data_IF_535385081778
#
_entry.id   IF_535385081778
#
_cell.length_a   1.000
_cell.length_b   1.000
_cell.length_c   1.000
_cell.angle_alpha   90.00
_cell.angle_beta   90.00
_cell.angle_gamma   90.00
#
_symmetry.space_group_name_H-M   'P 1'
#
loop_
_entity.id
_entity.type
_entity.pdbx_description
1 polymer ?
#
# COMPACT_ATOMS: atom_id res chain seq x y z
N UNK A 1 -0.42 5.23 17.40
CA UNK A 1 -0.43 4.46 16.37
C UNK A 1 -0.73 5.58 15.16
N UNK A 2 0.03 5.37 13.94
CA UNK A 2 -0.55 6.00 12.82
C UNK A 2 -1.08 5.03 12.06
N UNK A 3 -1.66 6.16 11.05
CA UNK A 3 -2.60 5.64 9.66
C UNK A 3 -2.60 5.88 8.71
N UNK A 4 -2.17 5.57 7.54
CA UNK A 4 -2.51 6.45 6.24
C UNK A 4 -3.26 5.87 5.29
N UNK A 5 -4.49 6.40 4.96
CA UNK A 5 -5.45 5.78 3.47
C UNK A 5 -4.89 6.44 2.60
N UNK A 6 -4.75 5.74 1.29
CA UNK A 6 -4.88 6.26 -0.16
C UNK A 6 -5.67 5.47 -0.73
N UNK A 7 -6.49 6.35 -1.65
CA UNK A 7 -7.68 6.33 -2.25
C UNK A 7 -7.22 5.75 -4.02
N UNK A 8 -7.59 4.77 -4.07
CA UNK A 8 -7.09 3.83 -5.01
C UNK A 8 -8.15 3.60 -6.20
N UNK A 9 -9.72 4.06 -5.79
CA UNK A 9 -11.41 3.71 -6.63
C UNK A 9 -11.15 2.23 -7.28
N UNK A 10 -11.94 1.96 -8.41
CA UNK A 10 -12.21 0.62 -8.89
C UNK A 10 -10.77 0.37 -10.08
N UNK A 11 -9.48 0.57 -9.73
CA UNK A 11 -8.32 0.41 -9.93
C UNK A 11 -8.31 -1.10 -9.75
N UNK A 12 -8.48 -1.91 -10.35
CA UNK A 12 -8.49 -3.46 -10.17
C UNK A 12 -7.01 -4.43 -10.19
N UNK A 13 -5.72 -3.33 -11.01
CA UNK A 13 -4.86 -3.87 -11.16
C UNK A 13 -3.74 -3.55 -9.67
N UNK A 14 -4.23 -2.20 -9.32
CA UNK A 14 -3.81 -1.51 -7.91
C UNK A 14 -4.07 -2.94 -6.39
N UNK A 15 -6.24 -2.76 -6.82
CA UNK A 15 -5.94 -4.04 -5.92
C UNK A 15 -5.30 -5.34 -5.83
N UNK A 16 -5.02 -5.83 -6.85
CA UNK A 16 -4.94 -6.88 -7.13
C UNK A 16 -3.34 -7.05 -6.86
N UNK A 17 -2.65 -6.12 -6.90
CA UNK A 17 -1.22 -5.93 -6.40
C UNK A 17 -1.29 -5.63 -5.29
N UNK A 18 -1.84 -4.95 -4.38
CA UNK A 18 -1.85 -4.74 -2.57
C UNK A 18 -2.15 -5.58 -2.23
N UNK A 19 -2.90 -6.80 -2.67
CA UNK A 19 -3.56 -7.93 -1.85
C UNK A 19 -2.38 -9.07 -2.14
N UNK A 20 -1.33 -9.34 -3.22
CA UNK A 20 0.00 -9.87 -3.03
C UNK A 20 0.71 -9.27 -2.13
N UNK A 21 0.79 -8.34 -2.09
CA UNK A 21 1.54 -7.42 -1.14
C UNK A 21 1.79 -7.47 0.37
N UNK A 22 0.18 -7.41 0.48
CA UNK A 22 -0.18 -8.16 1.89
C UNK A 22 0.00 -9.10 2.68
N UNK A 23 0.30 -10.36 1.91
CA UNK A 23 0.70 -11.28 1.90
C UNK A 23 1.99 -11.67 2.29
N UNK A 24 2.77 -11.12 1.13
CA UNK A 24 4.56 -11.34 1.00
C UNK A 24 5.05 -10.47 2.04
N UNK A 25 4.93 -8.86 2.65
CA UNK A 25 5.39 -8.50 3.00
C UNK A 25 4.94 -7.85 4.07
N UNK A 26 6.01 -8.73 5.14
CA UNK A 26 5.84 -8.44 6.62
C UNK A 26 6.60 -7.38 7.76
N UNK A 27 5.66 -6.33 7.67
CA UNK A 27 5.84 -5.49 8.36
C UNK A 27 6.65 -5.69 9.95
N UNK A 28 7.42 -5.95 10.34
CA UNK A 28 6.96 -6.10 11.83
C UNK A 28 6.44 -4.78 12.99
N UNK A 29 6.56 -4.42 12.41
CA UNK A 29 6.00 -2.83 13.14
C UNK A 29 4.75 -1.87 12.24
N UNK A 30 4.05 -2.86 11.22
CA UNK A 30 3.45 -2.08 10.54
C UNK A 30 2.14 -3.24 9.82
N UNK A 31 1.52 -2.25 9.17
CA UNK A 31 0.53 -3.54 8.27
C UNK A 31 0.18 -3.00 6.82
N UNK A 32 0.31 -3.50 5.65
CA UNK A 32 -1.08 -2.54 4.21
C UNK A 32 -2.04 -4.01 4.20
N UNK A 33 -2.75 -3.42 3.92
CA UNK A 33 -3.94 -4.25 3.35
C UNK A 33 -4.83 -3.32 2.80
N UNK A 34 -5.71 -4.07 2.10
CA UNK A 34 -6.61 -3.33 0.80
C UNK A 34 -8.17 -3.38 1.76
N UNK A 35 -8.84 -2.42 1.98
CA UNK A 35 -10.47 -1.91 2.33
C UNK A 35 -10.78 -1.15 1.89
N UNK A 36 -12.11 -1.49 1.59
CA UNK A 36 -12.95 -0.56 0.66
C UNK A 36 -12.47 0.64 -0.42
N UNK A 37 -11.74 -0.46 -1.37
CA UNK A 37 -10.56 0.72 -2.55
C UNK A 37 -9.60 1.26 -2.18
N UNK A 38 -9.19 1.64 -0.85
CA UNK A 38 -8.52 1.91 -0.08
C UNK A 38 -7.08 1.54 0.14
N UNK A 39 -5.88 1.82 0.37
CA UNK A 39 -5.18 0.21 0.58
C UNK A 39 -4.44 1.60 1.72
N UNK A 40 -4.76 0.78 3.26
CA UNK A 40 -4.58 1.49 3.87
C UNK A 40 -3.27 0.93 4.95
N UNK A 41 -2.38 1.39 5.53
CA UNK A 41 -1.26 1.64 5.99
C UNK A 41 -0.93 1.81 7.65
N UNK A 42 -0.65 0.67 8.58
CA UNK A 42 -0.92 1.03 10.20
C UNK A 42 0.55 1.19 10.53
N UNK A 43 1.23 1.78 11.44
CA UNK A 43 2.18 1.56 12.23
C UNK A 43 2.21 2.32 13.49
N UNK A 44 3.18 1.48 14.12
CA UNK A 44 3.16 1.90 15.50
C UNK A 44 4.01 3.46 15.75
N UNK A 45 4.85 3.71 14.68
CA UNK A 45 5.64 4.73 15.45
C UNK A 45 5.93 5.25 13.52
N UNK A 46 6.06 6.91 13.21
CA UNK A 46 5.95 7.62 12.32
C UNK A 46 6.87 7.23 11.07
N UNK A 47 8.35 7.04 11.98
CA UNK A 47 9.47 6.03 10.81
C UNK A 47 8.79 5.06 10.19
N UNK A 48 8.25 4.33 10.86
CA UNK A 48 7.80 2.96 10.25
C UNK A 48 6.92 3.24 9.14
N UNK A 49 5.53 4.53 9.10
CA UNK A 49 5.11 4.92 8.31
C UNK A 49 5.24 5.41 7.25
N UNK A 50 6.34 6.29 7.62
CA UNK A 50 7.09 6.49 6.40
C UNK A 50 7.59 5.57 5.60
N UNK A 51 8.22 4.54 6.15
CA UNK A 51 8.92 3.29 5.23
C UNK A 51 7.61 2.73 4.38
N UNK A 52 6.34 2.53 4.96
CA UNK A 52 5.15 1.69 4.56
C UNK A 52 4.92 3.03 3.36
N UNK A 53 4.74 4.44 3.67
CA UNK A 53 4.72 5.24 2.69
C UNK A 53 5.31 5.20 1.24
N UNK A 54 6.40 5.19 1.51
CA UNK A 54 7.37 4.88 0.38
C UNK A 54 6.93 3.74 -0.33
N UNK A 55 6.89 2.51 0.21
CA UNK A 55 6.43 1.41 -0.78
C UNK A 55 5.48 1.98 -1.26
N UNK A 56 3.92 1.99 -0.77
CA UNK A 56 2.81 2.05 -1.42
C UNK A 56 2.84 2.93 -2.44
N UNK A 57 3.41 4.04 -2.31
CA UNK A 57 3.70 4.97 -3.46
C UNK A 57 4.60 4.56 -4.53
N UNK A 58 5.85 3.78 -4.14
CA UNK A 58 6.58 3.69 -5.64
C UNK A 58 5.99 2.06 -6.03
N UNK A 59 4.79 1.26 -5.80
CA UNK A 59 4.01 0.57 -6.19
C UNK A 59 3.21 1.09 -6.56
N UNK A 60 2.23 1.83 -6.52
CA UNK A 60 1.48 2.89 -7.10
C UNK A 60 2.18 3.08 -8.48
N UNK A 61 3.31 3.88 -8.66
CA UNK A 61 3.94 4.34 -9.38
C UNK A 61 4.20 3.69 -10.66
N UNK A 62 4.61 2.17 -9.89
CA UNK A 62 4.81 1.29 -11.11
C UNK A 62 3.56 0.38 -11.88
N UNK A 63 2.25 0.51 -10.96
CA UNK A 63 1.17 0.18 -11.53
C UNK A 63 0.32 1.05 -12.13
N UNK A 64 0.69 2.56 -12.45
CA UNK A 64 -0.12 3.41 -13.43
C UNK A 64 0.95 3.93 -14.33
N UNK A 65 2.59 3.54 -14.26
CA UNK A 65 3.30 4.25 -15.34
C UNK A 65 4.13 3.24 -16.17
N UNK A 66 4.31 2.21 -15.55
CA UNK A 66 5.01 0.80 -15.99
C UNK A 66 4.45 0.02 -16.53
N UNK A 67 3.20 -0.82 -15.77
CA UNK A 67 2.33 -1.64 -16.40
C UNK A 67 1.27 -1.67 -17.95
N UNK A 68 1.21 0.10 -18.20
CA UNK A 68 0.60 0.29 -19.17
C UNK A 68 1.13 0.14 -20.20
N UNK A 69 2.71 0.12 -19.99
CA UNK A 69 3.97 0.48 -21.59
C UNK A 69 4.21 -0.92 -21.77
#
# INVERSE_FOLDING_TARGET
MYRLEVSIGENDLAIQVFKILEREVRFGRGRVYVEDEKIVAEAADASSLRSLLHTIFRALYLVEHVALL
#
